data_IF_902685933258
#
_entry.id   IF_902685933258
#
_cell.length_a   1.000
_cell.length_b   1.000
_cell.length_c   1.000
_cell.angle_alpha   90.00
_cell.angle_beta   90.00
_cell.angle_gamma   90.00
#
_symmetry.space_group_name_H-M   'P 1'
#
loop_
_entity.id
_entity.type
_entity.pdbx_description
1 polymer ?
#
# COMPACT_ATOMS: atom_id res chain seq x y z
N UNK A 1 49.59 11.22 -48.13
CA UNK A 1 48.01 11.17 -47.96
C UNK A 1 47.69 11.22 -46.59
N UNK A 2 47.11 12.32 -46.16
CA UNK A 2 45.69 12.13 -45.10
C UNK A 2 46.38 11.30 -43.95
N UNK A 3 46.69 11.97 -42.58
CA UNK A 3 45.61 11.62 -41.76
C UNK A 3 44.49 11.88 -41.22
N UNK A 4 43.79 11.16 -41.01
CA UNK A 4 42.53 11.49 -40.10
C UNK A 4 42.41 9.87 -39.74
N UNK A 5 41.56 9.73 -37.98
CA UNK A 5 40.93 10.90 -37.26
C UNK A 5 40.97 9.66 -36.25
N UNK A 6 40.85 10.86 -35.08
CA UNK A 6 40.77 10.21 -33.56
C UNK A 6 39.31 9.62 -33.22
N UNK A 7 39.16 8.31 -32.58
CA UNK A 7 38.16 7.88 -31.73
C UNK A 7 37.64 8.73 -30.52
N UNK A 8 36.79 9.71 -31.08
CA UNK A 8 36.00 10.09 -29.66
C UNK A 8 34.96 9.40 -29.39
N UNK A 9 35.47 8.31 -28.37
CA UNK A 9 34.80 8.16 -27.44
C UNK A 9 33.87 8.62 -26.49
N UNK A 10 32.40 9.28 -26.61
CA UNK A 10 31.76 10.21 -25.70
C UNK A 10 30.97 9.14 -24.36
N UNK A 11 31.36 9.27 -23.69
CA UNK A 11 31.18 8.69 -22.33
C UNK A 11 30.27 9.38 -22.05
N UNK A 12 28.94 8.86 -22.49
CA UNK A 12 27.86 9.14 -21.84
C UNK A 12 27.47 9.01 -20.46
N UNK A 13 28.33 9.80 -19.52
CA UNK A 13 27.63 9.34 -18.14
C UNK A 13 26.28 10.32 -18.03
N UNK A 14 24.95 9.42 -18.15
CA UNK A 14 23.94 9.86 -17.42
C UNK A 14 23.89 9.51 -15.91
N UNK A 15 24.15 11.34 -16.11
CA UNK A 15 23.58 11.99 -14.42
C UNK A 15 22.22 11.74 -14.49
N UNK A 16 22.02 10.31 -13.25
CA UNK A 16 21.03 10.27 -13.05
C UNK A 16 21.27 11.12 -11.79
N UNK A 17 20.62 12.07 -12.03
CA UNK A 17 21.29 12.92 -10.31
C UNK A 17 20.59 11.92 -9.36
N UNK A 18 21.17 11.88 -8.47
CA UNK A 18 20.89 10.61 -7.08
C UNK A 18 19.72 11.70 -7.01
N UNK A 19 18.38 11.22 -6.94
CA UNK A 19 16.96 11.47 -6.60
C UNK A 19 17.29 11.79 -4.91
N UNK A 20 17.46 12.64 -4.21
CA UNK A 20 17.70 13.16 -3.19
C UNK A 20 16.66 12.74 -2.31
N UNK A 21 17.40 11.38 -1.45
CA UNK A 21 16.16 10.61 -0.61
C UNK A 21 15.64 11.97 0.18
N UNK A 22 14.35 11.99 0.44
CA UNK A 22 13.35 13.54 0.94
C UNK A 22 13.90 12.96 2.23
N UNK A 23 14.11 14.20 3.21
CA UNK A 23 14.28 13.55 4.79
C UNK A 23 13.45 12.91 5.44
N UNK A 24 13.10 12.25 5.88
CA UNK A 24 11.91 11.94 6.17
C UNK A 24 12.35 11.44 7.94
N UNK A 25 11.30 12.34 8.66
CA UNK A 25 11.30 12.38 10.10
C UNK A 25 10.35 11.68 11.05
N UNK A 26 10.15 10.58 11.05
CA UNK A 26 9.15 10.14 11.52
C UNK A 26 9.86 9.59 12.72
N UNK A 27 9.06 8.78 14.31
CA UNK A 27 9.65 8.49 14.94
C UNK A 27 10.26 7.29 14.76
N UNK A 28 10.99 6.47 15.91
CA UNK A 28 11.55 5.47 15.66
C UNK A 28 10.76 4.44 15.45
N UNK A 29 10.03 4.23 15.93
CA UNK A 29 8.67 2.77 15.67
C UNK A 29 8.39 2.55 14.88
N UNK A 30 7.86 4.04 13.80
CA UNK A 30 7.39 4.52 12.48
C UNK A 30 8.55 4.25 11.10
N UNK A 31 10.23 4.28 11.33
CA UNK A 31 10.83 4.58 10.59
C UNK A 31 10.80 3.71 9.62
N UNK A 32 10.01 2.67 9.03
CA UNK A 32 9.91 1.70 7.94
C UNK A 32 9.37 2.04 7.33
N UNK A 33 8.12 2.88 7.26
CA UNK A 33 7.84 3.98 6.46
C UNK A 33 8.52 4.77 5.80
N UNK A 34 9.57 5.15 6.46
CA UNK A 34 9.92 6.13 5.49
C UNK A 34 10.53 5.72 4.11
N UNK A 35 10.77 5.08 3.51
CA UNK A 35 11.01 4.35 2.04
C UNK A 35 9.88 4.22 1.08
N UNK A 36 8.46 3.72 2.07
CA UNK A 36 7.54 3.39 1.38
C UNK A 36 6.66 5.64 1.32
N UNK A 37 6.78 6.16 2.03
CA UNK A 37 6.72 7.63 1.89
C UNK A 37 7.42 7.98 0.79
N UNK A 38 9.13 7.98 0.55
CA UNK A 38 9.58 8.61 -0.16
C UNK A 38 9.17 7.84 -1.76
N UNK A 39 9.11 6.92 -1.94
CA UNK A 39 8.68 6.18 -3.25
C UNK A 39 6.79 6.60 -4.28
N UNK A 40 6.42 6.80 -3.03
CA UNK A 40 5.21 7.42 -3.03
C UNK A 40 5.47 9.43 -4.12
N UNK A 41 5.77 9.76 -3.01
CA UNK A 41 5.99 10.76 -3.82
C UNK A 41 6.78 11.24 -4.88
N UNK A 42 8.20 10.20 -5.08
CA UNK A 42 8.52 10.34 -6.51
C UNK A 42 7.93 9.13 -7.28
N UNK A 43 6.84 8.36 -7.59
CA UNK A 43 5.62 8.11 -8.41
C UNK A 43 5.48 8.70 -9.43
N UNK A 44 5.65 8.35 -10.72
CA UNK A 44 5.10 9.40 -11.77
C UNK A 44 3.44 9.10 -11.93
N UNK A 45 3.08 7.98 -11.85
CA UNK A 45 1.58 8.15 -12.18
C UNK A 45 0.61 8.15 -11.09
N UNK A 46 -0.49 9.04 -11.41
CA UNK A 46 -1.13 9.31 -10.29
C UNK A 46 -1.74 8.35 -9.02
N UNK A 47 -1.97 6.93 -9.62
CA UNK A 47 -2.04 5.64 -8.86
C UNK A 47 -1.48 6.06 -7.57
N UNK A 48 -1.66 5.94 -6.65
CA UNK A 48 -0.69 6.18 -5.02
C UNK A 48 -0.12 7.01 -4.89
N UNK A 49 -0.04 7.81 -6.00
CA UNK A 49 0.83 9.10 -5.73
C UNK A 49 0.50 10.17 -4.33
N UNK A 50 1.92 10.51 -3.66
CA UNK A 50 1.41 11.57 -2.68
C UNK A 50 2.22 12.67 -3.24
N UNK A 51 1.89 13.99 -3.01
CA UNK A 51 2.28 15.02 -2.85
C UNK A 51 3.18 15.23 -1.40
N UNK A 52 4.27 16.39 -1.61
CA UNK A 52 5.51 16.34 -0.75
C UNK A 52 5.01 16.95 0.22
N UNK A 53 3.87 17.95 0.30
CA UNK A 53 3.33 18.15 0.97
C UNK A 53 2.49 17.23 2.14
N UNK A 54 1.56 16.52 1.65
CA UNK A 54 0.86 15.45 1.95
C UNK A 54 1.88 14.31 2.97
N UNK A 55 3.02 13.96 2.22
CA UNK A 55 3.73 13.28 2.84
C UNK A 55 4.48 13.70 4.42
N UNK A 56 4.37 15.23 3.93
CA UNK A 56 5.15 16.16 5.13
C UNK A 56 3.94 15.94 6.37
N UNK A 57 2.79 16.44 6.20
CA UNK A 57 1.39 16.53 6.80
C UNK A 57 0.66 15.30 7.35
N UNK A 58 1.52 14.33 6.29
CA UNK A 58 1.26 12.33 7.54
C UNK A 58 2.17 12.39 8.73
N UNK A 59 4.02 12.86 8.35
CA UNK A 59 4.70 12.69 9.34
C UNK A 59 4.33 13.38 10.30
N UNK A 60 4.15 14.71 10.34
CA UNK A 60 3.48 15.69 11.51
C UNK A 60 2.29 15.11 12.29
N UNK A 61 1.38 14.33 11.64
CA UNK A 61 0.48 13.50 12.01
C UNK A 61 0.34 12.80 13.08
N UNK A 62 2.08 11.81 12.61
CA UNK A 62 2.28 10.60 12.83
C UNK A 62 3.46 11.29 14.16
N UNK A 63 4.37 11.97 14.52
CA UNK A 63 4.89 12.95 15.21
C UNK A 63 4.17 12.94 16.72
N UNK A 64 2.89 14.04 16.05
CA UNK A 64 2.14 14.43 17.11
C UNK A 64 1.24 14.20 18.03
N UNK A 65 0.71 12.83 17.49
CA UNK A 65 -0.50 12.44 17.47
C UNK A 65 0.03 10.72 19.02
N UNK A 66 -0.96 10.96 19.51
CA UNK A 66 -0.19 9.99 20.53
C UNK A 66 -1.19 8.27 20.22
N UNK A 67 0.05 7.96 19.73
CA UNK A 67 -0.31 6.14 19.33
C UNK A 67 -0.28 5.59 20.19
N UNK A 68 -1.72 4.54 20.76
CA UNK A 68 -0.90 3.72 21.45
C UNK A 68 -1.28 2.59 20.38
N UNK A 69 -0.88 2.14 19.34
CA UNK A 69 -0.88 0.92 18.27
C UNK A 69 0.00 0.08 18.49
N UNK A 70 -0.55 -1.26 19.17
CA UNK A 70 0.40 -2.28 18.93
C UNK A 70 0.18 -3.30 18.04
N UNK A 71 -1.08 -3.13 17.28
CA UNK A 71 -1.30 -4.27 15.83
C UNK A 71 -0.63 -3.28 14.59
N UNK A 72 -1.22 -2.10 14.63
CA UNK A 72 -0.38 -1.44 13.79
C UNK A 72 1.13 -1.13 13.26
N UNK A 73 1.57 -1.03 14.66
CA UNK A 73 2.70 -1.04 14.62
C UNK A 73 3.94 -2.42 14.36
N UNK A 74 3.24 -3.36 14.45
CA UNK A 74 3.72 -5.00 13.87
C UNK A 74 3.38 -4.79 12.31
N UNK A 75 2.56 -4.64 12.36
CA UNK A 75 1.59 -4.66 10.77
C UNK A 75 2.97 -3.99 9.68
N UNK A 76 3.75 -2.62 10.03
CA UNK A 76 4.54 -2.28 9.39
C UNK A 76 5.93 -3.05 9.23
N UNK A 77 6.00 -3.80 9.79
CA UNK A 77 7.16 -4.72 9.44
C UNK A 77 7.27 -6.20 8.39
N UNK A 78 5.82 -6.31 8.19
CA UNK A 78 5.34 -7.42 7.12
C UNK A 78 4.51 -6.51 5.95
N UNK A 79 3.47 -5.60 6.12
CA UNK A 79 2.91 -4.69 5.43
C UNK A 79 2.63 -3.33 5.29
N UNK A 80 3.89 -2.83 5.30
CA UNK A 80 4.56 -1.41 5.10
C UNK A 80 3.44 -0.28 4.41
N UNK A 81 3.52 -0.81 3.01
CA UNK A 81 2.30 0.41 2.32
C UNK A 81 1.21 -0.36 2.89
N UNK A 82 0.06 -1.26 3.04
CA UNK A 82 -0.92 -1.11 4.18
C UNK A 82 -0.93 -0.63 5.19
N UNK A 83 0.02 -0.55 6.01
CA UNK A 83 0.02 -0.03 7.68
C UNK A 83 0.07 1.78 7.03
N UNK A 84 1.00 2.22 5.96
CA UNK A 84 0.75 3.65 5.71
C UNK A 84 -0.07 4.10 5.52
N UNK A 85 -1.30 3.50 4.81
CA UNK A 85 -2.82 3.97 4.25
C UNK A 85 -3.81 3.71 5.60
N UNK A 86 -3.50 2.40 6.42
CA UNK A 86 -4.31 2.63 7.49
C UNK A 86 -4.13 3.89 8.25
N UNK A 87 -2.83 4.45 8.62
CA UNK A 87 -2.75 5.52 9.15
C UNK A 87 -2.64 6.96 7.89
N UNK A 88 -2.83 6.72 6.93
CA UNK A 88 -3.94 7.80 5.94
C UNK A 88 -5.26 7.66 6.35
N UNK A 89 -6.11 6.62 6.55
CA UNK A 89 -7.06 6.16 6.67
C UNK A 89 -7.33 7.15 7.99
N UNK A 90 -6.77 6.90 8.56
CA UNK A 90 -7.19 7.40 10.63
C UNK A 90 -6.62 8.87 10.71
N UNK A 91 -5.67 9.35 9.59
CA UNK A 91 -5.51 11.13 9.60
C UNK A 91 -6.71 11.73 8.51
N UNK A 92 -6.99 11.29 7.37
CA UNK A 92 -7.52 12.18 6.11
C UNK A 92 -9.22 11.46 6.19
N UNK A 93 -9.46 10.32 6.34
CA UNK A 93 -10.64 9.26 5.65
C UNK A 93 -11.49 9.15 7.09
N UNK A 94 -11.32 9.84 8.18
CA UNK A 94 -12.14 9.31 9.39
C UNK A 94 -11.91 7.79 9.94
N UNK A 95 -11.16 7.15 9.63
CA UNK A 95 -11.17 5.76 10.37
C UNK A 95 -10.58 5.85 11.21
N UNK A 96 -11.65 5.17 12.45
CA UNK A 96 -11.28 5.13 13.87
C UNK A 96 -9.92 4.23 14.20
N UNK A 97 -9.49 5.03 15.06
CA UNK A 97 -7.42 4.57 15.74
C UNK A 97 -7.90 2.97 15.75
N UNK A 98 -8.93 2.37 16.94
CA UNK A 98 -9.39 1.57 17.26
C UNK A 98 -10.40 0.28 15.85
N UNK A 99 -10.19 0.71 14.87
CA UNK A 99 -10.83 -0.22 13.87
C UNK A 99 -9.97 -0.02 13.34
N UNK A 100 -8.58 0.66 13.00
CA UNK A 100 -7.80 0.27 12.09
C UNK A 100 -6.54 -0.63 12.82
N UNK A 101 -6.58 -0.38 13.91
CA UNK A 101 -5.75 -1.50 15.18
C UNK A 101 -6.50 -3.02 14.96
N UNK A 102 -8.01 -2.75 14.96
CA UNK A 102 -8.56 -4.51 14.79
C UNK A 102 -8.04 -4.72 13.20
N UNK A 103 -8.24 -3.94 11.93
CA UNK A 103 -8.03 -4.45 10.44
C UNK A 103 -6.26 -4.69 10.96
N UNK A 104 -5.65 -3.93 11.76
CA UNK A 104 -4.06 -4.53 11.57
C UNK A 104 -3.75 -5.88 12.08
N UNK A 105 -4.45 -5.88 13.19
CA UNK A 105 -4.44 -7.51 13.90
C UNK A 105 -5.41 -8.98 12.74
N UNK A 106 -6.02 -8.45 11.91
CA UNK A 106 -6.59 -9.05 11.29
C UNK A 106 -6.08 -9.42 9.90
N UNK A 107 -5.08 -8.42 9.38
CA UNK A 107 -4.60 -8.63 8.27
C UNK A 107 -2.81 -9.40 8.60
N UNK A 108 -2.65 -9.93 9.67
CA UNK A 108 -1.40 -10.08 10.42
C UNK A 108 -1.91 -11.56 10.04
N UNK A 109 -3.27 -11.75 11.04
CA UNK A 109 -3.74 -13.34 10.96
C UNK A 109 -3.83 -13.92 9.65
N UNK A 110 -3.97 -12.95 8.44
CA UNK A 110 -4.27 -13.52 7.54
C UNK A 110 -3.15 -13.66 6.74
N UNK A 111 -1.78 -13.01 7.12
CA UNK A 111 -1.04 -13.58 6.29
C UNK A 111 0.32 -14.75 7.03
N UNK A 112 -0.05 -14.65 8.20
CA UNK A 112 -0.01 -16.40 9.37
C UNK A 112 -0.50 -16.73 8.81
N UNK A 113 -1.90 -17.44 7.95
CA UNK A 113 -2.33 -18.45 7.98
C UNK A 113 -2.03 -18.70 6.69
N UNK A 114 -2.26 -17.45 5.68
CA UNK A 114 -2.43 -18.33 4.17
C UNK A 114 -0.46 -17.94 3.71
N UNK A 115 0.50 -17.86 4.47
CA UNK A 115 1.67 -18.08 4.16
C UNK A 115 1.89 -17.54 2.97
N UNK A 116 1.68 -15.99 2.25
CA UNK A 116 2.19 -16.18 1.06
C UNK A 116 3.26 -15.87 0.35
N UNK A 117 3.75 -17.05 -0.43
CA UNK A 117 4.98 -16.55 -1.16
C UNK A 117 5.15 -15.00 -1.82
N UNK A 118 4.19 -14.65 -1.74
CA UNK A 118 4.10 -13.47 -2.37
C UNK A 118 3.53 -12.22 -2.07
N UNK A 119 4.06 -12.31 -0.62
CA UNK A 119 4.04 -11.25 0.14
C UNK A 119 3.89 -9.66 -0.32
N UNK A 120 4.74 -9.50 -0.96
CA UNK A 120 5.02 -7.85 -1.26
C UNK A 120 3.83 -7.42 -2.19
N UNK A 121 3.26 -8.09 -3.20
CA UNK A 121 2.05 -8.33 -3.96
C UNK A 121 0.85 -8.10 -3.38
N UNK A 122 0.86 -8.55 -2.25
CA UNK A 122 -0.51 -8.77 -1.42
C UNK A 122 -0.37 -7.36 -0.46
N UNK A 123 0.47 -6.98 -0.19
CA UNK A 123 0.89 -5.83 0.44
C UNK A 123 0.24 -4.80 -0.57
N UNK A 124 0.78 -4.86 -1.35
CA UNK A 124 0.79 -3.54 -2.47
C UNK A 124 -0.91 -3.70 -2.59
N UNK A 125 -1.72 -4.71 -3.29
CA UNK A 125 -2.75 -4.70 -3.47
C UNK A 125 -3.71 -4.46 -2.52
N UNK A 126 -3.41 -4.50 -1.26
CA UNK A 126 -4.05 -4.55 -0.14
C UNK A 126 -3.91 -2.95 -0.02
N UNK A 127 -3.20 -2.59 -0.10
CA UNK A 127 -3.16 -0.62 0.32
C UNK A 127 -3.55 -0.12 -0.89
N UNK A 128 -4.28 -0.50 -1.78
CA UNK A 128 -5.28 0.10 -2.87
C UNK A 128 -6.29 0.24 -2.46
N UNK A 129 -7.19 -0.70 -1.67
CA UNK A 129 -8.55 -0.33 -0.74
C UNK A 129 -8.31 -0.69 0.43
N UNK A 130 -7.76 -0.63 1.31
CA UNK A 130 -7.48 -0.45 2.56
C UNK A 130 -7.94 0.92 3.09
N UNK A 131 -8.95 1.04 4.13
CA UNK A 131 -9.25 2.39 4.81
C UNK A 131 -9.79 3.17 4.05
N UNK A 132 -10.71 3.05 3.00
CA UNK A 132 -11.75 3.56 1.55
C UNK A 132 -12.75 3.07 1.72
N UNK A 133 -13.63 4.27 1.14
CA UNK A 133 -14.66 3.81 0.31
C UNK A 133 -14.75 3.31 -1.05
N UNK A 134 -15.37 2.81 -1.49
CA UNK A 134 -15.56 2.48 -2.89
C UNK A 134 -15.26 3.54 -4.14
N UNK A 135 -16.01 4.75 -4.03
CA UNK A 135 -15.62 5.55 -4.55
C UNK A 135 -14.27 6.21 -4.99
N UNK A 136 -13.74 5.89 -2.99
CA UNK A 136 -12.18 6.75 -3.44
C UNK A 136 -11.21 5.80 -4.12
N UNK A 137 -11.56 4.41 -4.63
CA UNK A 137 -11.02 3.66 -5.21
C UNK A 137 -10.49 3.60 -6.95
N UNK A 138 -9.76 3.90 -7.07
CA UNK A 138 -9.10 4.32 -8.31
C UNK A 138 -8.44 3.09 -9.72
N UNK A 139 -9.24 2.54 -10.27
CA UNK A 139 -8.82 1.44 -10.95
C UNK A 139 -8.67 2.01 -12.85
N UNK A 140 -9.50 3.37 -12.69
CA UNK A 140 -9.95 4.06 -14.24
C UNK A 140 -8.55 3.58 -15.40
N UNK A 141 -7.53 3.15 -14.44
CA UNK A 141 -5.85 3.08 -15.36
C UNK A 141 -5.96 1.15 -15.99
N UNK A 142 -7.06 0.24 -15.39
CA UNK A 142 -7.20 -0.60 -15.27
C UNK A 142 -8.65 -1.33 -15.89
N UNK A 143 -9.29 -0.04 -16.72
CA UNK A 143 -10.61 -0.60 -17.33
C UNK A 143 -11.52 -0.76 -16.81
N UNK A 144 -11.13 -0.67 -15.30
CA UNK A 144 -12.10 -1.47 -14.53
C UNK A 144 -12.45 -0.20 -13.52
N UNK A 145 -14.28 -0.29 -13.29
CA UNK A 145 -14.47 1.02 -12.49
C UNK A 145 -14.86 0.77 -11.08
N UNK A 146 -14.90 1.65 -10.13
CA UNK A 146 -15.30 0.81 -8.52
C UNK A 146 -16.81 0.53 -8.34
N UNK A 147 -17.75 1.05 -9.45
CA UNK A 147 -18.71 0.71 -9.34
C UNK A 147 -19.10 -0.77 -9.98
N UNK A 148 -18.40 -0.84 -10.92
CA UNK A 148 -18.81 -2.48 -11.45
C UNK A 148 -17.74 -3.12 -10.09
N UNK A 149 -16.49 -2.78 -9.69
CA UNK A 149 -16.27 -3.68 -8.45
C UNK A 149 -17.30 -3.27 -7.16
N UNK A 150 -17.79 -2.39 -6.91
CA UNK A 150 -19.01 -2.48 -5.78
C UNK A 150 -20.01 -3.44 -6.51
N UNK A 151 -20.82 -3.36 -7.51
CA UNK A 151 -21.50 -4.22 -7.57
C UNK A 151 -21.33 -5.68 -7.73
N UNK A 152 -19.99 -6.47 -7.85
CA UNK A 152 -19.71 -7.83 -7.65
C UNK A 152 -19.46 -8.01 -5.99
N UNK A 153 -19.43 -7.11 -5.21
CA UNK A 153 -18.84 -7.28 -3.44
C UNK A 153 -20.54 -6.78 -2.77
N UNK A 154 -21.11 -6.04 -3.37
CA UNK A 154 -22.28 -5.70 -2.38
C UNK A 154 -22.99 -6.67 -1.70
N UNK A 155 -23.46 -8.10 -2.97
CA UNK A 155 -24.45 -9.44 -2.22
C UNK A 155 -23.76 -9.83 -1.50
N UNK A 156 -21.98 -9.79 -1.02
CA UNK A 156 -21.70 -10.77 -0.01
C UNK A 156 -21.41 -9.10 1.34
N UNK A 157 -22.04 -8.73 1.23
CA UNK A 157 -22.47 -7.13 2.25
C UNK A 157 -21.36 -6.99 2.52
N UNK A 158 -20.30 -6.53 1.36
CA UNK A 158 -19.33 -5.34 1.53
C UNK A 158 -19.79 -4.35 1.13
N UNK A 159 -19.63 -3.38 1.88
CA UNK A 159 -20.37 -1.79 1.62
C UNK A 159 -18.89 -1.06 1.18
N UNK A 160 -17.69 -1.47 2.20
CA UNK A 160 -16.48 -0.29 2.36
C UNK A 160 -15.26 -0.78 2.82
N UNK A 161 -14.35 -0.55 2.66
CA UNK A 161 -13.27 -0.95 3.15
C UNK A 161 -12.36 -0.06 4.58
N UNK A 162 -13.40 0.94 5.30
CA UNK A 162 -13.48 1.32 6.33
C UNK A 162 -13.70 0.69 7.55
N UNK A 163 -14.56 -0.94 7.31
CA UNK A 163 -14.58 -1.59 8.48
C UNK A 163 -13.88 -2.90 8.70
N UNK A 164 -13.70 -3.18 9.32
CA UNK A 164 -13.07 -4.56 9.84
C UNK A 164 -14.06 -5.71 9.50
N UNK A 165 -15.11 -5.66 9.38
CA UNK A 165 -16.22 -6.65 9.17
C UNK A 165 -16.44 -6.50 7.12
N UNK A 166 -16.44 -6.02 6.84
CA UNK A 166 -16.65 -5.89 5.56
C UNK A 166 -15.05 -6.34 5.29
N UNK A 167 -13.96 -6.23 5.71
CA UNK A 167 -12.47 -6.91 5.16
C UNK A 167 -12.87 -8.35 5.34
N UNK A 168 -13.83 -8.80 6.50
CA UNK A 168 -13.77 -10.16 7.18
C UNK A 168 -14.52 -10.80 6.07
N UNK A 169 -15.09 -10.42 5.19
CA UNK A 169 -16.24 -10.65 4.65
C UNK A 169 -15.36 -10.68 2.91
N UNK A 170 -14.40 -9.96 2.33
CA UNK A 170 -13.75 -9.53 1.34
C UNK A 170 -12.96 -10.50 1.08
N UNK A 171 -11.77 -10.97 1.71
CA UNK A 171 -10.99 -11.71 1.53
C UNK A 171 -11.58 -13.28 1.10
N UNK A 172 -11.84 -13.50 1.97
CA UNK A 172 -12.42 -15.07 1.83
C UNK A 172 -13.11 -15.55 0.46
N UNK A 173 -13.83 -14.05 -0.13
CA UNK A 173 -14.74 -14.07 -1.61
C UNK A 173 -13.63 -14.10 -2.43
N UNK A 174 -11.94 -12.91 -1.86
CA UNK A 174 -11.07 -13.27 -2.94
C UNK A 174 -10.11 -14.21 -3.18
N UNK A 175 -10.14 -15.02 -2.06
CA UNK A 175 -9.27 -16.30 -1.95
C UNK A 175 -9.95 -16.91 -2.97
N UNK A 176 -11.14 -17.61 -3.16
CA UNK A 176 -11.63 -18.32 -4.40
C UNK A 176 -11.49 -17.88 -5.64
N UNK A 177 -11.01 -16.94 -5.82
CA UNK A 177 -10.25 -16.48 -7.51
C UNK A 177 -9.26 -16.23 -8.07
N UNK A 178 -9.37 -17.12 -9.77
CA UNK A 178 -8.40 -17.73 -10.08
C UNK A 178 -6.88 -16.94 -9.77
N UNK A 179 -7.01 -15.94 -9.91
CA UNK A 179 -5.92 -14.27 -10.01
C UNK A 179 -5.72 -14.37 -8.37
N UNK A 180 -6.18 -14.75 -7.20
CA UNK A 180 -5.64 -14.90 -5.75
C UNK A 180 -4.08 -15.65 -5.52
N UNK A 181 -4.61 -16.54 -6.11
CA UNK A 181 -3.81 -17.71 -6.44
C UNK A 181 -2.73 -17.61 -7.21
N UNK A 182 -2.68 -16.98 -8.24
CA UNK A 182 -2.05 -16.64 -9.64
C UNK A 182 -0.67 -15.36 -8.69
N UNK A 183 -1.48 -14.64 -8.15
CA UNK A 183 -0.86 -13.40 -8.19
C UNK A 183 -0.13 -13.66 -6.85
N UNK A 184 -0.88 -14.23 -5.31
CA UNK A 184 -0.36 -14.19 -3.82
C UNK A 184 0.44 -15.45 -3.79
N UNK A 185 0.32 -16.66 -4.29
CA UNK A 185 0.61 -17.98 -4.02
C UNK A 185 0.67 -18.21 -2.78
N UNK A 186 -0.25 -18.52 -1.66
CA UNK A 186 -0.93 -18.85 -0.66
C UNK A 186 -0.82 -20.51 -0.68
N UNK A 187 0.20 -20.64 1.06
CA UNK A 187 0.52 -22.34 1.16
C UNK A 187 -0.26 -22.67 1.61
N UNK A 188 -1.12 -22.35 2.22
CA UNK A 188 -2.19 -22.94 2.67
C UNK A 188 -3.59 -22.70 2.03
N UNK A 189 -3.88 -23.32 1.11
CA UNK A 189 -5.16 -23.31 0.79
C UNK A 189 -6.12 -24.09 1.15
N UNK A 190 -6.90 -23.60 2.16
CA UNK A 190 -7.99 -23.97 2.60
C UNK A 190 -8.66 -23.60 1.19
N UNK A 191 -8.67 -25.25 0.52
CA UNK A 191 -9.91 -25.15 -0.43
C UNK A 191 -11.45 -25.29 0.63
N UNK A 192 -12.02 -24.37 0.84
CA UNK A 192 -13.68 -24.48 1.49
C UNK A 192 -14.65 -24.04 0.40
#
# INVERSE_FOLDING_TARGET
MKLHATLIIAIVCLLVEPVMARECHLPREWQKLCPILQSRVEHTARKMKLQETAAHSLENYIQTTQFNFFYLSQLQFIMPKTSTELLMATYKRGLNKSEAEKMAKYLIKLVDFYKFKNLPAFDNNTSHLIGREWYEIDYSGENMTWKKQKEKYAPYGISNFKSLVCLQKFFPVESKLPYFNKVYQPMNNSRV
#
